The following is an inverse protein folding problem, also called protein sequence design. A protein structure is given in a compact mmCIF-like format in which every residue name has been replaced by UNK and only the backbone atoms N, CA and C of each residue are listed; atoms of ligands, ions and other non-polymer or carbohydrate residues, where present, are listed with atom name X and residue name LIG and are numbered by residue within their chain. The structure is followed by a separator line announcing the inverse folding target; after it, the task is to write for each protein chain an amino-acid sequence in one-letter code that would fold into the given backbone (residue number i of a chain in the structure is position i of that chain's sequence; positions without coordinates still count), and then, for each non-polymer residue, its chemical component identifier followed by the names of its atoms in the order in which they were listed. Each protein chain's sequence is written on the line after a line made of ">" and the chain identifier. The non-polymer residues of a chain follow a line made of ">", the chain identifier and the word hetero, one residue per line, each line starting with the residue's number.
data_IF_764702744878
#
_entry.id   IF_764702744878
#
_cell.length_a   1.000
_cell.length_b   1.000
_cell.length_c   1.000
_cell.angle_alpha   90.00
_cell.angle_beta   90.00
_cell.angle_gamma   90.00
#
_symmetry.space_group_name_H-M   'P 1'
#
loop_
_entity.id
_entity.type
_entity.pdbx_description
1 polymer ?
#
# COMPACT_ATOMS: atom_id res chain seq x y z
N UNK A 1 5.84 -9.53 -17.75
CA UNK A 1 7.45 -9.42 -17.30
C UNK A 1 7.89 -9.93 -15.89
N UNK A 2 8.35 -10.69 -16.55
CA UNK A 2 8.98 -11.78 -15.48
C UNK A 2 10.37 -10.79 -14.69
N UNK A 3 10.14 -10.22 -13.29
CA UNK A 3 11.42 -9.49 -12.93
C UNK A 3 12.26 -10.63 -11.61
N UNK A 4 13.27 -10.78 -11.52
CA UNK A 4 14.32 -11.49 -10.39
C UNK A 4 14.69 -10.18 -9.34
N UNK A 5 14.36 -10.83 -7.93
CA UNK A 5 14.66 -9.58 -7.11
C UNK A 5 13.75 -8.54 -6.42
N UNK A 6 13.05 -8.07 -7.49
CA UNK A 6 12.02 -6.95 -7.40
C UNK A 6 10.54 -7.36 -7.77
N UNK A 7 9.70 -6.39 -7.65
CA UNK A 7 8.58 -6.36 -8.12
C UNK A 7 8.16 -5.58 -9.27
N UNK A 8 7.23 -5.18 -10.10
CA UNK A 8 6.88 -3.80 -10.66
C UNK A 8 6.04 -3.31 -9.93
N UNK A 9 5.40 -1.97 -10.43
CA UNK A 9 4.39 -1.56 -9.47
C UNK A 9 3.21 -2.02 -9.99
N UNK A 10 2.01 -2.36 -8.38
CA UNK A 10 1.19 -2.61 -8.66
C UNK A 10 -0.23 -1.58 -9.38
N UNK A 11 -0.37 -2.61 -10.06
CA UNK A 11 -1.77 -1.54 -11.31
C UNK A 11 -3.17 -1.61 -10.55
N UNK A 12 -4.00 -1.19 -11.38
CA UNK A 12 -4.82 -1.11 -11.10
C UNK A 12 -6.18 -2.06 -12.40
N UNK A 13 -5.38 -2.08 -13.54
CA UNK A 13 -5.70 -2.58 -15.01
C UNK A 13 -4.88 -3.41 -14.87
N UNK A 14 -5.00 -4.16 -16.31
CA UNK A 14 -3.88 -5.43 -16.43
C UNK A 14 -2.64 -5.72 -17.20
N UNK A 15 -2.52 -4.45 -17.82
CA UNK A 15 -1.53 -4.16 -18.57
C UNK A 15 0.11 -4.07 -17.69
N UNK A 16 -0.07 -4.31 -16.44
CA UNK A 16 1.17 -4.52 -15.85
C UNK A 16 0.57 -5.49 -14.80
N UNK A 17 0.14 -6.56 -15.21
CA UNK A 17 0.03 -7.93 -14.34
C UNK A 17 1.41 -8.42 -13.52
N UNK A 18 1.31 -8.55 -12.12
CA UNK A 18 2.53 -9.25 -11.50
C UNK A 18 2.21 -10.74 -11.69
N UNK A 19 3.25 -11.27 -11.98
CA UNK A 19 3.43 -13.34 -12.07
C UNK A 19 4.28 -13.67 -10.95
N UNK A 20 3.58 -14.85 -10.36
CA UNK A 20 4.77 -15.78 -9.32
C UNK A 20 4.80 -16.92 -10.58
N UNK A 21 6.26 -17.78 -10.45
CA UNK A 21 6.44 -19.10 -10.87
C UNK A 21 5.95 -19.57 -9.82
N UNK A 22 5.22 -20.78 -9.93
CA UNK A 22 4.73 -21.63 -8.99
C UNK A 22 6.09 -23.16 -8.73
N UNK A 23 5.96 -23.78 -8.07
CA UNK A 23 6.37 -25.23 -7.89
C UNK A 23 7.04 -25.80 -9.07
N UNK A 24 5.40 -25.50 -9.46
CA UNK A 24 5.28 -26.49 -10.87
C UNK A 24 5.98 -25.78 -12.48
N UNK A 25 6.60 -24.36 -12.35
CA UNK A 25 6.96 -23.65 -12.95
C UNK A 25 6.40 -22.84 -14.17
N UNK A 26 4.93 -22.99 -13.59
CA UNK A 26 3.88 -22.43 -14.47
C UNK A 26 3.48 -20.80 -13.87
N UNK A 27 3.71 -19.78 -14.77
CA UNK A 27 3.47 -18.75 -14.32
C UNK A 27 1.81 -18.96 -13.84
N UNK A 28 1.83 -17.90 -12.20
CA UNK A 28 0.42 -17.51 -12.05
C UNK A 28 0.08 -16.23 -11.79
N UNK A 29 -0.71 -15.77 -11.54
CA UNK A 29 -1.06 -13.94 -11.29
C UNK A 29 -1.51 -14.39 -9.52
N UNK A 30 -0.87 -13.35 -9.21
CA UNK A 30 -1.01 -13.25 -7.61
C UNK A 30 -2.05 -13.20 -7.14
N UNK A 31 -2.72 -13.78 -5.92
CA UNK A 31 -3.89 -13.42 -5.17
C UNK A 31 -3.95 -12.25 -4.41
N UNK A 32 -5.06 -11.36 -4.45
CA UNK A 32 -5.14 -10.39 -3.67
C UNK A 32 -4.54 -10.50 -2.21
N UNK A 33 -4.14 -11.74 -1.55
CA UNK A 33 -3.72 -11.46 -0.28
C UNK A 33 -2.18 -11.53 -0.55
N UNK A 34 -1.98 -11.96 -1.63
CA UNK A 34 -0.85 -11.48 -2.01
C UNK A 34 -0.04 -10.10 -1.62
N UNK A 35 -0.92 -9.53 -2.91
CA UNK A 35 -0.73 -8.30 -3.50
C UNK A 35 -1.13 -7.66 -2.04
N UNK A 36 -1.94 -7.82 -0.63
CA UNK A 36 -1.75 -7.03 0.17
C UNK A 36 -0.42 -6.61 0.73
N UNK A 37 -0.05 -8.19 0.78
CA UNK A 37 1.10 -8.43 1.43
C UNK A 37 2.63 -7.79 0.84
N UNK A 38 2.67 -7.70 -0.24
CA UNK A 38 3.72 -6.32 -1.41
C UNK A 38 2.95 -5.19 -0.85
N UNK A 39 1.81 -4.57 -0.85
CA UNK A 39 1.78 -3.38 -0.35
C UNK A 39 2.22 -3.49 1.25
N UNK A 40 1.91 -4.26 2.15
CA UNK A 40 2.47 -4.18 3.60
C UNK A 40 0.95 -3.78 4.62
N UNK A 41 -0.07 -4.38 3.72
CA UNK A 41 -1.51 -4.82 4.16
C UNK A 41 -1.48 -6.06 5.17
N UNK A 42 -2.05 -5.45 6.05
CA UNK A 42 -2.49 -7.55 6.99
C UNK A 42 -3.15 -8.18 6.27
N UNK A 43 -3.07 -9.54 5.96
CA UNK A 43 -3.75 -10.36 5.46
C UNK A 43 -5.51 -10.13 5.40
N UNK A 44 -6.02 -10.10 4.33
CA UNK A 44 -7.44 -10.26 4.18
C UNK A 44 -7.73 -8.80 4.47
N UNK A 45 -7.27 -8.09 4.44
CA UNK A 45 -7.32 -6.72 4.52
C UNK A 45 -8.95 -5.75 3.74
N UNK A 46 -8.41 -6.33 2.49
CA UNK A 46 -9.39 -5.59 1.61
C UNK A 46 -10.60 -6.58 1.48
N UNK A 47 -10.61 -8.01 2.17
CA UNK A 47 -11.76 -8.51 2.09
C UNK A 47 -12.76 -8.21 3.21
N UNK A 48 -13.88 -7.35 2.37
CA UNK A 48 -14.73 -6.68 3.21
C UNK A 48 -16.08 -6.99 2.77
N UNK A 49 -17.32 -6.54 3.29
CA UNK A 49 -18.32 -6.85 2.67
C UNK A 49 -18.58 -6.04 1.11
N UNK A 50 -19.39 -6.68 0.36
CA UNK A 50 -19.04 -5.73 -1.11
C UNK A 50 -20.58 -5.48 -1.46
N UNK A 51 -21.35 -4.63 -1.89
CA UNK A 51 -22.61 -4.80 -2.58
C UNK A 51 -23.86 -5.56 -2.54
N UNK A 52 -23.63 -5.41 -0.39
CA UNK A 52 -25.04 -6.41 0.30
C UNK A 52 -24.22 -7.66 0.13
N UNK A 53 -23.46 -8.12 -0.49
CA UNK A 53 -22.87 -9.47 0.11
C UNK A 53 -21.59 -9.50 1.27
N UNK A 54 -21.89 -10.53 1.88
CA UNK A 54 -20.85 -11.22 3.00
C UNK A 54 -19.25 -10.63 2.64
N UNK A 55 -18.91 -10.78 3.36
CA UNK A 55 -17.10 -10.31 3.44
C UNK A 55 -16.68 -11.67 2.11
N UNK A 56 -16.78 -12.77 2.27
CA UNK A 56 -16.65 -14.12 1.79
C UNK A 56 -16.28 -13.81 0.25
N UNK A 57 -17.75 -13.32 -0.04
CA UNK A 57 -18.04 -13.30 -1.42
C UNK A 57 -17.45 -12.41 -2.12
N UNK A 58 -16.75 -11.18 -1.33
CA UNK A 58 -15.95 -9.95 -2.01
C UNK A 58 -15.24 -10.43 -3.14
N UNK A 59 -15.61 -10.16 -4.25
CA UNK A 59 -15.39 -10.18 -6.07
C UNK A 59 -13.38 -9.39 -5.46
N UNK A 60 -12.58 -10.51 -6.60
CA UNK A 60 -11.19 -10.18 -6.11
C UNK A 60 -10.88 -9.02 -7.06
N UNK A 61 -11.89 -8.84 -8.04
CA UNK A 61 -11.56 -7.44 -8.93
C UNK A 61 -11.47 -6.42 -8.03
N UNK A 62 -12.48 -5.46 -7.40
CA UNK A 62 -12.13 -4.42 -6.63
C UNK A 62 -11.31 -4.74 -5.65
N UNK A 63 -10.56 -5.89 -4.96
CA UNK A 63 -9.82 -5.91 -4.19
C UNK A 63 -8.31 -5.34 -4.92
N UNK A 64 -7.96 -6.35 -5.69
CA UNK A 64 -6.72 -5.83 -6.91
C UNK A 64 -7.28 -4.27 -7.29
N UNK A 65 -8.14 -3.81 -7.64
CA UNK A 65 -8.54 -2.07 -8.38
C UNK A 65 -7.90 -0.92 -6.76
N UNK A 66 -8.29 -1.71 -5.27
CA UNK A 66 -8.21 -1.08 -4.11
C UNK A 66 -6.28 -1.42 -3.87
N UNK A 67 -6.08 -1.93 -4.12
CA UNK A 67 -4.74 -2.70 -4.11
C UNK A 67 -4.00 -1.98 -4.58
N UNK A 68 -3.94 -1.63 -6.54
CA UNK A 68 -3.21 -0.84 -7.34
C UNK A 68 -3.57 0.36 -6.94
N UNK A 69 -4.52 0.99 -6.30
CA UNK A 69 -4.86 2.36 -6.36
C UNK A 69 -4.07 2.98 -4.67
N UNK A 70 -3.40 1.97 -4.06
CA UNK A 70 -3.20 2.00 -3.31
C UNK A 70 -1.44 2.56 -2.89
N UNK A 71 -0.68 2.73 -2.03
CA UNK A 71 0.45 2.83 -2.06
C UNK A 71 1.01 1.85 -0.59
N UNK A 72 2.32 1.15 -1.16
CA UNK A 72 3.30 0.30 0.00
C UNK A 72 2.79 0.76 1.22
N UNK A 73 2.58 0.16 2.14
CA UNK A 73 2.47 0.67 3.86
C UNK A 73 3.39 1.12 4.06
N UNK A 74 4.43 0.37 4.27
CA UNK A 74 6.23 0.82 4.71
C UNK A 74 7.02 2.03 4.59
N UNK A 75 6.51 2.47 2.98
CA UNK A 75 6.72 3.66 2.09
C UNK A 75 6.64 4.57 3.34
N UNK A 76 4.92 4.47 2.91
CA UNK A 76 4.29 5.57 3.29
C UNK A 76 4.21 5.85 5.28
N UNK A 77 4.86 5.16 5.90
CA UNK A 77 4.73 5.19 7.33
C UNK A 77 6.06 6.10 7.29
N UNK A 78 7.49 5.32 6.50
CA UNK A 78 8.43 6.03 6.42
C UNK A 78 8.35 7.52 6.20
N UNK A 79 7.71 7.72 5.47
CA UNK A 79 7.31 9.32 4.56
C UNK A 79 6.32 9.78 6.14
N UNK A 80 5.80 9.74 6.27
CA UNK A 80 4.59 10.19 7.22
C UNK A 80 5.40 10.27 8.99
N UNK A 81 6.49 9.27 9.13
CA UNK A 81 7.24 9.87 10.19
C UNK A 81 8.47 10.73 10.13
N UNK A 82 8.92 11.32 8.78
CA UNK A 82 10.03 12.26 8.56
C UNK A 82 9.01 13.16 8.66
N UNK A 83 7.97 13.52 8.40
CA UNK A 83 7.12 15.08 8.50
C UNK A 83 6.96 15.40 9.56
N UNK A 84 6.29 13.98 10.56
CA UNK A 84 5.93 14.48 12.04
C UNK A 84 7.43 15.31 12.54
N UNK A 85 8.82 14.42 12.36
CA UNK A 85 9.78 14.68 12.96
C UNK A 85 9.74 16.40 12.42
N UNK A 86 9.64 16.67 11.22
CA UNK A 86 10.56 18.17 10.69
C UNK A 86 8.80 18.70 11.07
N UNK A 87 7.70 18.59 11.39
CA UNK A 87 7.06 19.39 12.09
C UNK A 87 7.22 19.27 13.53
N UNK A 88 7.93 18.35 13.93
CA UNK A 88 8.14 18.72 15.33
C UNK A 88 9.62 19.40 15.62
N UNK A 89 10.56 19.54 14.95
CA UNK A 89 11.64 20.51 14.67
C UNK A 89 10.88 22.16 14.28
N UNK A 90 10.26 22.18 13.20
CA UNK A 90 9.27 23.53 13.29
C UNK A 90 8.83 24.19 14.23
N UNK A 91 7.94 23.36 14.91
CA UNK A 91 6.82 23.97 16.10
C UNK A 91 8.23 24.24 17.04
N UNK A 92 9.04 23.69 17.56
CA UNK A 92 10.14 23.69 18.36
C UNK A 92 10.81 25.30 17.78
N UNK A 93 11.04 25.53 16.57
CA UNK A 93 11.67 26.77 16.31
C UNK A 93 10.44 27.84 15.88
N UNK A 94 9.00 27.55 15.64
CA UNK A 94 7.99 28.52 15.71
C UNK A 94 7.77 28.65 17.02
N UNK A 95 7.53 28.13 18.10
CA UNK A 95 7.18 28.35 19.30
C UNK A 95 8.66 29.53 19.63
N UNK A 96 9.54 29.04 19.33
CA UNK A 96 10.90 29.91 19.99
C UNK A 96 10.83 31.23 19.01
N UNK A 97 10.35 31.21 17.88
CA UNK A 97 10.22 32.81 17.58
C UNK A 97 8.70 33.53 17.70
N UNK A 98 7.64 32.80 17.95
CA UNK A 98 6.70 33.49 18.48
C UNK A 98 6.64 33.52 20.25
N UNK A 99 8.00 33.40 21.20
CA UNK A 99 8.19 33.50 22.49
C UNK A 99 8.85 34.64 22.17
N UNK A 100 9.83 35.47 20.89
CA UNK A 100 10.45 36.28 20.75
C UNK A 100 9.46 37.34 19.94
N UNK A 101 8.90 37.24 19.38
CA UNK A 101 8.32 38.28 17.61
C UNK A 101 6.81 38.25 18.92
N UNK A 102 6.32 37.62 19.67
CA UNK A 102 4.78 37.84 20.17
C UNK A 102 5.01 39.11 21.22
N UNK A 103 4.03 39.97 20.58
CA UNK A 103 3.42 40.98 21.03
C UNK A 103 3.33 40.79 23.03
#
# INVERSE_FOLDING_TARGET
>A
MVQHDMSGTLATVNDQTIFCVSDDYWPRRLTPTEYERLQGFPDDYTLIPYNGKPAEQCPDGPRYKALGNSMAVPVMRWIGERILMVEEIKNEGTYTQNTITAP
#
